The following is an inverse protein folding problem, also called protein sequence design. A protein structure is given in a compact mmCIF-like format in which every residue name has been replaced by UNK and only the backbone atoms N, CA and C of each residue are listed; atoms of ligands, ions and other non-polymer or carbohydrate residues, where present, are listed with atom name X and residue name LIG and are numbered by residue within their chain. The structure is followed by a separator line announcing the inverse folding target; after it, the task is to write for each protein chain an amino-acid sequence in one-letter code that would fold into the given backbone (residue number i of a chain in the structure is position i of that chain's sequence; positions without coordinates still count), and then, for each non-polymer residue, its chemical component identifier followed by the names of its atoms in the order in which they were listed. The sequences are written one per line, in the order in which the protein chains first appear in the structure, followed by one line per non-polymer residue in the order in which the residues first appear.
data_IF_968865783476
#
_entry.id   IF_968865783476
#
_cell.length_a   1.000
_cell.length_b   1.000
_cell.length_c   1.000
_cell.angle_alpha   90.00
_cell.angle_beta   90.00
_cell.angle_gamma   90.00
#
_symmetry.space_group_name_H-M   'P 1'
#
loop_
_entity.id
_entity.type
_entity.pdbx_description
1 polymer ?
#
# COMPACT_ATOMS: atom_id res chain seq x y z
N UNK A 1 33.25 -9.16 16.00
CA UNK A 1 32.92 -8.26 15.68
C UNK A 1 32.25 -8.60 14.40
N UNK A 2 32.45 -9.61 13.57
CA UNK A 2 32.24 -10.28 12.38
C UNK A 2 30.27 -10.16 12.69
N UNK A 3 30.03 -10.79 14.32
CA UNK A 3 28.83 -11.07 13.79
C UNK A 3 27.68 -9.85 14.15
N UNK A 4 28.25 -8.71 15.12
CA UNK A 4 27.59 -7.26 14.62
C UNK A 4 27.50 -6.72 13.23
N UNK A 5 28.66 -6.80 12.85
CA UNK A 5 28.22 -6.29 11.37
C UNK A 5 27.42 -7.06 10.47
N UNK A 6 27.24 -8.37 10.45
CA UNK A 6 26.26 -9.36 9.78
C UNK A 6 24.86 -8.59 10.44
N UNK A 7 24.59 -8.57 11.57
CA UNK A 7 23.31 -7.98 12.06
C UNK A 7 23.09 -6.57 11.45
N UNK A 8 24.03 -5.75 11.28
CA UNK A 8 23.37 -4.45 10.69
C UNK A 8 23.10 -4.10 9.53
N UNK A 9 24.21 -5.07 8.69
CA UNK A 9 23.74 -5.07 7.15
C UNK A 9 22.57 -5.95 6.74
N UNK A 10 21.86 -6.63 7.65
CA UNK A 10 20.15 -7.58 7.62
C UNK A 10 19.42 -6.63 7.92
N UNK A 11 19.86 -5.59 8.88
CA UNK A 11 19.27 -4.06 9.01
C UNK A 11 18.92 -3.43 8.01
N UNK A 12 19.90 -3.12 7.71
CA UNK A 12 20.09 -1.98 6.21
C UNK A 12 19.74 -2.50 5.06
N UNK A 13 19.63 -3.53 4.60
CA UNK A 13 19.11 -4.42 3.35
C UNK A 13 17.30 -4.58 3.74
N UNK A 14 16.93 -4.61 5.02
CA UNK A 14 15.47 -4.99 5.32
C UNK A 14 15.10 -3.07 5.42
N UNK A 15 15.49 -2.61 5.73
CA UNK A 15 15.01 -1.33 5.04
C UNK A 15 15.39 -0.97 3.43
N UNK A 16 16.13 -1.45 2.79
CA UNK A 16 15.82 -0.74 1.38
C UNK A 16 15.00 -1.49 0.90
N UNK A 17 14.56 -3.07 1.06
CA UNK A 17 13.93 -3.73 0.58
C UNK A 17 12.55 -3.26 0.55
N UNK A 18 12.44 -2.42 2.01
CA UNK A 18 10.86 -1.75 2.03
C UNK A 18 10.29 -0.68 0.75
N UNK A 19 11.58 0.17 -0.06
CA UNK A 19 11.68 0.79 -0.92
C UNK A 19 11.06 0.55 -2.37
N UNK A 20 10.90 -0.93 -2.55
CA UNK A 20 10.92 -1.07 -4.04
C UNK A 20 9.80 -1.92 -4.31
N UNK A 21 8.63 -1.86 -3.29
CA UNK A 21 7.21 -2.27 -3.31
C UNK A 21 6.68 -1.00 -4.42
N UNK A 22 6.57 -0.38 -4.55
CA UNK A 22 5.95 1.08 -4.97
C UNK A 22 5.93 0.99 -6.46
N UNK A 23 6.99 0.32 -7.56
CA UNK A 23 6.89 0.47 -9.02
C UNK A 23 6.32 -0.50 -9.69
N UNK A 24 5.44 -1.32 -9.44
CA UNK A 24 4.69 -2.19 -10.07
C UNK A 24 3.12 -2.25 -10.32
N UNK A 25 2.55 -0.93 -11.06
CA UNK A 25 1.91 -1.17 -11.94
C UNK A 25 1.26 -0.56 -13.16
N UNK A 26 1.60 -0.86 -14.04
CA UNK A 26 1.42 -0.19 -15.49
C UNK A 26 1.48 -1.24 -16.14
N UNK A 27 0.83 -2.25 -16.88
CA UNK A 27 0.93 -3.12 -17.90
C UNK A 27 -0.40 -2.41 -18.99
N UNK A 28 0.28 -1.92 -19.77
CA UNK A 28 -0.72 -1.69 -20.82
C UNK A 28 -1.42 -3.32 -21.79
N UNK A 29 -2.73 -3.23 -21.72
CA UNK A 29 -3.32 -4.10 -22.13
C UNK A 29 -2.94 -4.34 -23.31
N UNK A 30 -2.95 -4.86 -24.45
CA UNK A 30 -2.89 -4.96 -25.68
C UNK A 30 -4.72 -5.75 -26.17
N UNK A 31 -5.00 -5.21 -27.07
CA UNK A 31 -6.59 -5.29 -27.53
C UNK A 31 -6.56 -6.88 -27.29
N UNK A 32 -7.70 -7.92 -26.52
CA UNK A 32 -7.54 -9.29 -26.89
C UNK A 32 -8.79 -9.53 -27.36
N UNK A 33 -9.37 -10.79 -27.81
CA UNK A 33 -10.69 -11.19 -27.53
C UNK A 33 -11.03 -12.38 -26.69
N UNK A 34 -11.91 -12.34 -26.21
CA UNK A 34 -12.33 -13.30 -24.93
C UNK A 34 -13.52 -13.59 -25.12
N UNK A 35 -14.28 -14.55 -24.98
CA UNK A 35 -15.54 -15.48 -25.31
C UNK A 35 -16.48 -14.94 -23.83
N UNK A 36 -17.53 -14.36 -24.11
CA UNK A 36 -17.97 -14.02 -22.88
C UNK A 36 -18.74 -15.24 -21.78
N UNK A 37 -18.16 -15.28 -20.35
CA UNK A 37 -19.15 -16.24 -19.50
C UNK A 37 -20.89 -16.47 -19.56
N UNK A 38 -21.25 -15.72 -20.10
CA UNK A 38 -22.81 -15.22 -19.60
C UNK A 38 -23.62 -15.76 -21.55
N UNK A 39 -22.71 -15.22 -22.03
CA UNK A 39 -23.70 -15.52 -23.37
C UNK A 39 -22.83 -15.96 -24.71
N UNK A 40 -21.59 -17.04 -23.97
CA UNK A 40 -20.61 -17.84 -24.39
C UNK A 40 -20.29 -17.01 -25.98
N UNK A 41 -20.57 -15.51 -26.48
CA UNK A 41 -20.22 -15.26 -27.36
C UNK A 41 -18.58 -14.68 -27.56
N UNK A 42 -17.90 -14.68 -28.59
CA UNK A 42 -17.01 -13.74 -28.31
C UNK A 42 -16.68 -12.21 -28.46
N UNK A 43 -16.01 -11.81 -27.46
CA UNK A 43 -16.05 -10.12 -27.55
C UNK A 43 -14.77 -9.38 -27.87
N UNK A 44 -14.84 -8.29 -28.01
CA UNK A 44 -13.75 -7.28 -28.05
C UNK A 44 -13.25 -7.12 -26.34
N UNK A 45 -12.19 -7.04 -25.73
CA UNK A 45 -11.65 -7.34 -24.43
C UNK A 45 -10.76 -6.12 -24.47
N UNK A 46 -10.62 -4.70 -23.61
CA UNK A 46 -9.54 -3.92 -23.87
C UNK A 46 -8.62 -4.08 -22.67
N UNK A 47 -8.53 -5.02 -22.24
CA UNK A 47 -7.93 -5.21 -20.68
C UNK A 47 -8.61 -4.63 -19.29
N UNK A 48 -9.12 -4.15 -19.32
CA UNK A 48 -9.90 -3.60 -17.99
C UNK A 48 -11.11 -4.80 -17.61
N UNK A 49 -10.83 -4.38 -15.94
CA UNK A 49 -11.68 -5.09 -15.30
C UNK A 49 -13.18 -4.54 -14.60
N UNK A 50 -13.47 -3.55 -15.38
CA UNK A 50 -15.16 -2.85 -15.77
C UNK A 50 -15.49 -3.24 -17.39
N UNK A 51 -14.84 -3.68 -18.04
CA UNK A 51 -15.04 -4.26 -19.29
C UNK A 51 -16.48 -5.14 -19.57
N UNK A 52 -17.52 -4.64 -20.56
CA UNK A 52 -18.79 -5.13 -20.73
C UNK A 52 -19.01 -5.89 -21.76
N UNK A 53 -20.15 -7.29 -22.23
CA UNK A 53 -19.59 -7.88 -23.24
C UNK A 53 -20.65 -7.19 -24.19
N UNK A 54 -20.59 -6.93 -25.38
CA UNK A 54 -21.08 -6.43 -26.53
C UNK A 54 -22.74 -6.68 -26.55
N UNK A 55 -23.04 -7.91 -26.36
CA UNK A 55 -23.96 -8.38 -26.94
C UNK A 55 -24.77 -8.75 -25.73
N UNK A 56 -24.22 -8.80 -24.78
CA UNK A 56 -25.07 -9.35 -23.16
C UNK A 56 -25.08 -8.13 -22.08
N UNK A 57 -24.57 -6.94 -22.02
CA UNK A 57 -23.62 -6.18 -21.54
C UNK A 57 -23.21 -7.20 -19.74
N UNK A 58 -23.20 -7.82 -19.46
CA UNK A 58 -22.47 -8.74 -18.70
C UNK A 58 -21.29 -8.69 -18.27
N UNK A 59 -20.59 -8.49 -17.19
CA UNK A 59 -19.12 -8.01 -17.04
C UNK A 59 -18.29 -9.93 -17.69
N UNK A 60 -17.11 -9.59 -18.43
CA UNK A 60 -16.23 -10.11 -18.65
C UNK A 60 -15.47 -10.85 -17.55
N UNK A 61 -14.85 -10.44 -16.49
CA UNK A 61 -14.51 -11.06 -15.40
C UNK A 61 -15.04 -10.37 -14.10
N UNK A 62 -16.39 -11.10 -13.69
CA UNK A 62 -17.38 -11.05 -12.74
C UNK A 62 -16.09 -11.32 -11.19
N UNK A 63 -14.96 -12.45 -11.64
CA UNK A 63 -14.68 -12.63 -9.79
C UNK A 63 -13.76 -11.40 -9.93
N UNK A 64 -12.90 -10.92 -10.67
CA UNK A 64 -11.66 -10.23 -10.54
C UNK A 64 -12.56 -8.34 -10.22
N UNK A 65 -14.02 -8.14 -10.63
CA UNK A 65 -14.24 -7.00 -10.42
C UNK A 65 -15.03 -7.08 -9.34
N UNK A 66 -15.71 -8.27 -8.46
CA UNK A 66 -15.93 -8.45 -7.01
C UNK A 66 -15.22 -8.59 -6.45
N UNK A 67 -14.00 -9.06 -6.64
CA UNK A 67 -12.43 -8.70 -6.01
C UNK A 67 -12.23 -7.49 -5.58
N UNK A 68 -12.66 -6.64 -6.95
CA UNK A 68 -11.69 -5.11 -6.73
C UNK A 68 -12.55 -4.48 -6.30
N UNK A 69 -14.08 -4.52 -5.94
CA UNK A 69 -14.96 -3.81 -5.27
C UNK A 69 -14.75 -4.19 -4.43
N UNK A 70 -15.37 -5.73 -3.43
CA UNK A 70 -14.84 -5.83 -2.18
C UNK A 70 -13.38 -5.43 -2.02
N UNK A 71 -12.31 -5.37 -2.04
CA UNK A 71 -11.52 -4.38 -1.98
C UNK A 71 -11.66 -2.98 -1.62
N UNK A 72 -12.36 -2.31 -2.40
CA UNK A 72 -12.55 -0.99 -2.32
C UNK A 72 -13.29 -0.78 -1.17
N UNK A 73 -14.48 -1.31 -1.05
CA UNK A 73 -15.31 -1.69 0.39
C UNK A 73 -14.28 -1.81 1.55
N UNK A 74 -13.75 -2.82 1.74
CA UNK A 74 -12.55 -3.01 2.86
C UNK A 74 -11.63 -1.74 3.12
N UNK A 75 -11.01 -1.08 1.95
CA UNK A 75 -10.27 -0.31 2.54
C UNK A 75 -10.92 1.30 3.06
N UNK A 76 -12.26 1.30 2.35
CA UNK A 76 -13.30 2.66 2.66
C UNK A 76 -13.86 2.45 4.18
N UNK A 77 -14.25 1.04 4.67
CA UNK A 77 -14.66 0.48 6.00
C UNK A 77 -13.43 0.57 7.05
N UNK A 78 -11.85 0.10 6.61
CA UNK A 78 -10.84 0.57 7.53
C UNK A 78 -10.65 1.88 7.81
N UNK A 79 -10.87 2.75 6.84
CA UNK A 79 -10.81 4.20 6.92
C UNK A 79 -11.71 4.95 7.92
N UNK A 80 -12.70 4.65 7.89
CA UNK A 80 -14.08 4.52 8.69
C UNK A 80 -13.79 3.88 10.02
N UNK A 81 -12.87 2.83 10.53
CA UNK A 81 -12.33 2.49 11.98
C UNK A 81 -11.08 3.20 12.34
N UNK A 82 -10.37 3.86 11.09
CA UNK A 82 -9.12 4.69 11.57
C UNK A 82 -9.50 5.77 12.62
N UNK A 83 -9.45 5.61 13.82
CA UNK A 83 -9.46 6.81 14.72
C UNK A 83 -9.06 8.30 14.78
N UNK A 84 -8.56 8.42 13.99
CA UNK A 84 -7.91 9.65 12.95
C UNK A 84 -8.91 9.89 11.82
N UNK A 85 -9.81 9.42 11.46
CA UNK A 85 -10.55 9.50 9.63
C UNK A 85 -11.24 10.65 10.40
N UNK A 86 -11.80 11.85 9.18
CA UNK A 86 -11.99 12.89 9.94
C UNK A 86 -13.55 12.65 9.40
N UNK A 87 -14.87 12.90 10.44
CA UNK A 87 -16.02 12.37 9.96
C UNK A 87 -16.75 13.54 9.81
N UNK A 88 -17.56 13.92 8.60
CA UNK A 88 -18.71 14.90 8.73
C UNK A 88 -19.45 15.22 10.15
N UNK A 89 -19.40 14.56 10.74
CA UNK A 89 -20.58 14.65 11.70
C UNK A 89 -19.18 15.20 13.20
N UNK A 90 -18.31 15.56 12.76
CA UNK A 90 -17.18 16.10 13.90
C UNK A 90 -17.30 17.28 14.04
N UNK A 91 -17.48 17.79 14.81
CA UNK A 91 -17.14 19.66 15.28
C UNK A 91 -15.70 19.85 14.60
N UNK A 92 -16.09 21.17 14.54
CA UNK A 92 -15.14 21.93 13.76
C UNK A 92 -13.81 22.08 14.59
N UNK A 93 -13.48 21.93 15.32
CA UNK A 93 -12.43 21.57 16.39
C UNK A 93 -11.94 20.80 16.27
N UNK A 94 -12.68 19.34 16.67
CA UNK A 94 -12.72 18.44 16.58
C UNK A 94 -11.63 17.82 14.75
N UNK A 95 -12.59 18.83 14.23
CA UNK A 95 -11.50 18.27 12.62
C UNK A 95 -9.93 19.00 12.68
N UNK A 96 -9.88 20.32 12.93
CA UNK A 96 -8.88 20.77 13.26
C UNK A 96 -7.87 20.21 13.30
N UNK A 97 -8.22 19.71 15.09
CA UNK A 97 -7.18 19.05 15.81
C UNK A 97 -6.45 17.42 14.97
N UNK A 98 -7.96 16.28 14.14
CA UNK A 98 -7.39 15.39 13.37
C UNK A 98 -6.36 15.84 12.31
N UNK A 99 -6.73 17.00 11.66
CA UNK A 99 -5.65 17.52 10.20
C UNK A 99 -4.20 18.04 11.41
N UNK A 100 -4.27 18.31 11.98
CA UNK A 100 -2.86 18.39 12.60
C UNK A 100 -2.29 17.21 12.65
N UNK A 101 -2.63 16.36 13.72
CA UNK A 101 -2.11 14.90 13.72
C UNK A 101 -1.83 14.03 13.09
N UNK A 102 -2.74 14.39 11.89
CA UNK A 102 -2.50 13.35 11.05
C UNK A 102 -0.34 13.24 10.05
N UNK A 103 -0.21 14.32 9.90
CA UNK A 103 1.11 14.51 9.57
C UNK A 103 2.16 13.74 10.66
N UNK A 104 1.85 14.61 12.24
CA UNK A 104 2.49 14.59 13.43
C UNK A 104 2.59 12.88 13.28
N UNK A 105 2.22 12.04 12.94
CA UNK A 105 2.32 10.73 13.11
C UNK A 105 3.11 10.11 12.23
N UNK A 106 3.10 10.78 10.93
CA UNK A 106 4.33 10.41 9.65
C UNK A 106 5.81 10.79 10.86
N UNK A 107 5.76 12.06 11.39
CA UNK A 107 6.89 13.00 11.28
C UNK A 107 7.98 11.95 12.94
N UNK A 108 6.55 11.72 14.05
CA UNK A 108 7.22 11.23 15.25
C UNK A 108 7.07 9.14 14.52
N UNK A 109 6.90 9.10 13.61
CA UNK A 109 7.18 7.42 12.75
C UNK A 109 8.63 7.35 12.33
N UNK A 110 9.19 8.66 11.42
CA UNK A 110 10.28 8.69 10.89
C UNK A 110 11.24 9.39 11.80
N UNK A 111 11.12 9.83 12.96
CA UNK A 111 11.92 10.57 14.26
C UNK A 111 12.22 9.13 14.93
N UNK A 112 11.32 8.22 15.05
CA UNK A 112 11.78 6.99 15.69
C UNK A 112 12.48 6.26 15.19
N UNK A 113 12.74 5.65 13.78
CA UNK A 113 13.24 5.38 12.68
C UNK A 113 14.44 5.96 13.37
N UNK A 114 14.64 7.36 12.96
CA UNK A 114 16.35 7.63 13.07
C UNK A 114 16.80 7.51 13.95
N UNK A 115 15.85 7.80 15.60
CA UNK A 115 16.78 7.73 16.65
C UNK A 115 17.34 6.59 17.15
N UNK A 116 16.16 5.19 16.20
CA UNK A 116 17.09 3.29 16.27
C UNK A 116 18.22 3.86 15.87
N UNK A 117 18.06 3.87 14.34
CA UNK A 117 19.07 4.14 13.58
C UNK A 117 20.71 4.37 14.09
N UNK A 118 20.31 6.05 14.78
CA UNK A 118 21.73 6.73 15.44
C UNK A 118 22.03 5.96 16.49
N UNK A 119 21.10 5.60 17.40
CA UNK A 119 21.44 4.72 18.74
C UNK A 119 22.26 3.66 18.43
N UNK A 120 21.97 2.95 16.87
CA UNK A 120 22.44 1.54 16.60
C UNK A 120 24.02 1.89 16.00
N UNK A 121 23.92 2.93 15.61
CA UNK A 121 25.42 3.65 14.80
C UNK A 121 26.27 3.83 15.68
N UNK A 122 26.03 4.72 17.10
CA UNK A 122 26.96 4.95 18.09
C UNK A 122 26.87 3.97 18.94
N UNK A 123 26.44 3.03 19.03
CA UNK A 123 26.68 1.71 19.94
C UNK A 123 27.98 0.91 19.12
N UNK A 124 27.45 0.70 17.66
CA UNK A 124 29.02 -0.03 16.90
C UNK A 124 30.04 0.47 17.08
N UNK A 125 29.78 2.28 17.16
CA UNK A 125 31.01 3.12 17.41
C UNK A 125 31.88 2.56 17.87
N UNK A 126 31.12 2.34 19.68
CA UNK A 126 31.57 2.30 20.95
C UNK A 126 31.94 1.08 21.21
N UNK A 127 31.49 0.31 20.48
CA UNK A 127 31.74 -1.51 20.26
C UNK A 127 33.49 -1.18 19.33
N UNK A 128 33.99 -0.77 18.43
CA UNK A 128 35.04 -0.69 17.91
C UNK A 128 36.01 0.20 18.51
N UNK A 129 35.44 1.06 18.76
CA UNK A 129 36.95 1.83 20.29
C UNK A 129 37.20 1.11 21.39
N UNK A 130 36.41 0.26 21.62
CA UNK A 130 36.86 -0.50 22.76
C UNK A 130 37.35 -1.73 22.47
N UNK A 131 37.18 -2.30 21.52
CA UNK A 131 38.00 -3.72 21.17
C UNK A 131 39.31 -3.64 20.41
#
# INVERSE_FOLDING_TARGET
MAQALIVFLLFLSSILLQNRYFLTQYKLSIKQEIKCPHCHEWTLWLGRMDDRCLYCNGFLQVEDFTKSVETKIKKEVRKEEDFLFIRETDSPFVVKLKTFLLPARRIFYYFQIGFVVFISTLLWIIGIVSA
#
